data_IF_819386014614
#
_entry.id   IF_819386014614
#
_cell.length_a   1.000
_cell.length_b   1.000
_cell.length_c   1.000
_cell.angle_alpha   90.00
_cell.angle_beta   90.00
_cell.angle_gamma   90.00
#
_symmetry.space_group_name_H-M   'P 1'
#
loop_
_entity.id
_entity.type
_entity.pdbx_description
1 polymer ?
#
# COMPACT_ATOMS: atom_id res chain seq x y z
N UNK A 1 -60.14 -42.64 44.84
CA UNK A 1 -58.35 -42.16 44.65
C UNK A 1 -58.23 -41.55 42.89
N UNK A 2 -57.83 -40.49 43.11
CA UNK A 2 -57.50 -39.63 41.51
C UNK A 2 -56.38 -39.60 41.31
N UNK A 3 -55.42 -40.04 40.70
CA UNK A 3 -53.87 -39.99 40.52
C UNK A 3 -53.69 -38.43 39.65
N UNK A 4 -53.06 -38.07 40.11
CA UNK A 4 -52.77 -36.40 39.46
C UNK A 4 -51.49 -36.57 38.70
N UNK A 5 -51.12 -36.56 37.12
CA UNK A 5 -50.22 -37.03 36.79
C UNK A 5 -49.56 -34.84 36.50
N UNK A 6 -48.42 -34.70 37.17
CA UNK A 6 -47.84 -33.75 37.19
C UNK A 6 -46.70 -33.53 35.79
N UNK A 7 -47.35 -33.22 35.12
CA UNK A 7 -46.38 -33.08 33.45
C UNK A 7 -45.39 -32.39 33.68
N UNK A 8 -44.13 -32.26 34.15
CA UNK A 8 -42.94 -31.26 34.09
C UNK A 8 -42.19 -30.94 32.40
N UNK A 9 -42.46 -29.65 32.43
CA UNK A 9 -42.26 -29.73 30.89
C UNK A 9 -40.81 -28.84 30.90
N UNK A 10 -39.71 -29.81 30.70
CA UNK A 10 -38.25 -28.68 30.81
C UNK A 10 -37.84 -28.07 29.35
N UNK A 11 -37.96 -26.28 29.83
CA UNK A 11 -37.97 -25.71 28.80
C UNK A 11 -35.75 -25.94 28.74
N UNK A 12 -35.51 -26.36 27.63
CA UNK A 12 -34.18 -26.40 27.38
C UNK A 12 -33.74 -25.16 26.30
N UNK A 13 -33.71 -23.77 27.29
CA UNK A 13 -33.20 -22.80 26.35
C UNK A 13 -31.58 -22.83 25.46
N UNK A 14 -31.99 -23.01 24.35
CA UNK A 14 -30.67 -23.56 24.02
C UNK A 14 -29.91 -21.76 23.41
N UNK A 15 -29.25 -21.36 24.38
CA UNK A 15 -28.45 -20.33 24.25
C UNK A 15 -27.59 -20.73 23.23
N UNK A 16 -27.85 -19.94 21.46
CA UNK A 16 -27.30 -19.56 20.52
C UNK A 16 -26.34 -18.66 20.98
N UNK A 17 -24.99 -18.75 21.19
CA UNK A 17 -24.26 -17.72 21.57
C UNK A 17 -23.90 -17.56 19.92
N UNK A 18 -23.84 -16.62 19.43
CA UNK A 18 -23.72 -16.07 18.16
C UNK A 18 -22.34 -15.70 18.43
N UNK A 19 -21.15 -16.33 18.04
CA UNK A 19 -20.21 -16.18 17.84
C UNK A 19 -19.96 -15.04 16.79
N UNK A 20 -19.67 -14.17 16.96
CA UNK A 20 -19.31 -12.39 16.31
C UNK A 20 -17.71 -13.03 15.51
N UNK A 21 -17.73 -14.08 14.67
CA UNK A 21 -16.87 -13.95 14.16
C UNK A 21 -16.34 -12.59 13.63
N UNK A 22 -15.65 -11.94 14.19
CA UNK A 22 -14.95 -10.85 14.00
C UNK A 22 -14.80 -10.54 12.57
N UNK A 23 -15.14 -9.67 11.67
CA UNK A 23 -14.93 -9.20 9.91
C UNK A 23 -13.73 -9.09 10.01
N UNK A 24 -13.02 -10.40 9.77
CA UNK A 24 -11.63 -10.49 8.96
C UNK A 24 -11.89 -9.57 7.81
N UNK A 25 -11.36 -7.96 8.16
CA UNK A 25 -10.97 -6.71 7.31
C UNK A 25 -10.63 -7.67 5.96
N UNK A 26 -11.97 -7.47 5.24
CA UNK A 26 -11.50 -8.23 3.78
C UNK A 26 -10.23 -7.36 2.82
N UNK A 27 -9.53 -6.12 3.39
CA UNK A 27 -8.12 -5.32 2.96
C UNK A 27 -7.34 -5.44 3.56
N UNK A 28 -6.91 -6.76 4.51
CA UNK A 28 -5.67 -7.28 5.38
C UNK A 28 -4.54 -6.93 4.18
N UNK A 29 -3.50 -6.39 4.24
CA UNK A 29 -2.27 -6.22 4.01
C UNK A 29 -1.46 -7.78 3.82
N UNK A 30 -0.38 -7.86 2.96
CA UNK A 30 0.27 -9.32 3.36
C UNK A 30 1.08 -9.58 4.71
N UNK A 31 1.43 -8.09 4.85
CA UNK A 31 2.38 -8.01 6.05
C UNK A 31 1.65 -8.10 7.43
N UNK A 32 0.47 -7.51 7.24
CA UNK A 32 -0.74 -7.97 8.62
C UNK A 32 -1.06 -9.37 8.82
N UNK A 33 -1.19 -10.19 7.66
CA UNK A 33 -1.52 -11.19 7.03
C UNK A 33 -0.34 -12.50 7.26
N UNK A 34 0.53 -12.07 7.63
CA UNK A 34 1.73 -12.72 7.70
C UNK A 34 2.52 -12.50 9.25
N UNK A 35 1.46 -11.66 9.74
CA UNK A 35 1.87 -11.38 11.32
C UNK A 35 3.05 -10.37 11.25
N UNK A 36 3.13 -9.71 10.29
CA UNK A 36 4.62 -8.66 10.28
C UNK A 36 5.79 -9.00 9.95
N UNK A 37 6.00 -10.26 9.50
CA UNK A 37 7.16 -11.31 9.30
C UNK A 37 7.24 -11.15 7.16
N UNK A 38 6.12 -10.90 6.55
CA UNK A 38 6.53 -10.72 5.33
C UNK A 38 5.97 -9.37 4.82
N UNK A 39 6.77 -8.92 3.65
CA UNK A 39 5.99 -7.81 2.92
C UNK A 39 5.94 -8.31 1.40
N UNK A 40 4.60 -6.98 1.04
CA UNK A 40 4.09 -7.37 -0.05
C UNK A 40 5.36 -7.43 -1.15
N UNK A 41 4.88 -8.40 -2.47
CA UNK A 41 5.80 -8.61 -3.25
C UNK A 41 5.25 -7.09 -4.35
N UNK A 42 5.53 -6.65 -5.71
CA UNK A 42 4.91 -6.03 -6.51
C UNK A 42 3.63 -6.40 -7.07
N UNK A 43 3.47 -7.48 -7.42
CA UNK A 43 2.25 -8.16 -7.99
C UNK A 43 0.95 -7.83 -6.72
N UNK A 44 1.56 -8.21 -5.37
CA UNK A 44 0.51 -8.23 -4.17
C UNK A 44 0.20 -6.63 -3.83
N UNK A 45 0.48 -5.49 -4.49
CA UNK A 45 1.11 -4.51 -3.95
C UNK A 45 0.11 -3.77 -4.60
N UNK A 46 0.41 -4.35 -6.27
CA UNK A 46 -0.50 -3.84 -7.28
C UNK A 46 -1.94 -4.40 -7.12
N UNK A 47 -2.31 -5.12 -7.11
CA UNK A 47 -3.26 -6.37 -7.07
C UNK A 47 -4.28 -5.78 -5.60
N UNK A 48 -3.63 -5.30 -4.65
CA UNK A 48 -4.24 -5.19 -3.78
C UNK A 48 -5.05 -3.34 -3.49
N UNK A 49 -4.01 -2.51 -4.38
CA UNK A 49 -4.60 -1.13 -4.70
C UNK A 49 -6.00 -1.06 -6.29
N UNK A 50 -5.58 -2.25 -6.54
CA UNK A 50 -6.56 -2.51 -7.55
C UNK A 50 -7.84 -2.89 -7.13
N UNK A 51 -7.50 -3.55 -5.94
CA UNK A 51 -8.60 -4.16 -4.84
C UNK A 51 -9.38 -2.69 -4.65
N UNK A 52 -8.74 -1.70 -3.82
CA UNK A 52 -9.20 -1.08 -3.07
C UNK A 52 -9.97 0.26 -4.28
N UNK A 53 -9.45 -0.01 -5.47
CA UNK A 53 -9.68 1.02 -6.47
C UNK A 53 -10.99 0.93 -7.00
N UNK A 54 -11.20 -0.33 -7.11
CA UNK A 54 -12.45 -1.18 -7.58
C UNK A 54 -13.85 -1.07 -6.38
N UNK A 55 -13.42 -0.91 -5.17
CA UNK A 55 -14.67 -0.66 -3.93
C UNK A 55 -14.78 0.90 -3.19
N UNK A 56 -13.65 1.17 -3.40
CA UNK A 56 -13.82 2.77 -3.10
C UNK A 56 -13.59 3.67 -4.12
N UNK A 57 -14.91 4.78 -4.29
CA UNK A 57 -14.60 5.93 -5.00
C UNK A 57 -13.40 6.83 -4.81
N UNK A 58 -13.21 6.85 -4.00
CA UNK A 58 -12.12 8.03 -3.48
C UNK A 58 -10.56 7.49 -3.83
N UNK A 59 -10.55 6.29 -4.63
CA UNK A 59 -9.21 5.86 -5.23
C UNK A 59 -9.05 5.36 -6.72
N UNK A 60 -8.51 5.97 -6.98
CA UNK A 60 -7.95 5.89 -8.73
C UNK A 60 -6.28 5.10 -8.75
N UNK A 61 -6.33 4.20 -9.25
CA UNK A 61 -4.63 3.49 -10.03
C UNK A 61 -4.51 3.86 -11.63
N UNK A 62 -3.58 4.34 -11.84
CA UNK A 62 -2.56 4.83 -12.78
C UNK A 62 -2.08 3.99 -13.87
N UNK A 63 -1.53 3.67 -14.62
CA UNK A 63 -0.42 3.08 -15.27
C UNK A 63 0.13 4.16 -16.29
N UNK A 64 1.20 4.63 -15.68
CA UNK A 64 2.31 6.03 -16.30
C UNK A 64 3.15 5.61 -17.23
N UNK A 65 4.15 5.07 -17.08
CA UNK A 65 5.26 4.64 -17.74
C UNK A 65 5.99 3.26 -17.25
N UNK A 66 6.59 3.00 -18.53
CA UNK A 66 7.98 1.75 -17.70
C UNK A 66 9.25 1.99 -17.35
N UNK A 67 9.82 0.51 -16.33
CA UNK A 67 10.85 0.82 -15.86
C UNK A 67 11.85 0.33 -16.74
N UNK A 68 12.79 0.27 -16.28
CA UNK A 68 14.06 -0.85 -16.77
C UNK A 68 14.09 -2.23 -16.99
N UNK A 69 12.79 -2.68 -15.92
CA UNK A 69 12.40 -3.78 -16.10
C UNK A 69 11.22 -4.47 -16.89
N UNK A 70 10.96 -3.57 -17.87
CA UNK A 70 10.04 -3.70 -18.61
C UNK A 70 8.20 -3.24 -18.34
N UNK A 71 7.95 -3.60 -16.76
CA UNK A 71 7.09 -3.53 -16.06
C UNK A 71 6.79 -1.86 -15.81
N UNK A 72 5.60 -1.48 -15.58
CA UNK A 72 5.12 0.10 -15.65
C UNK A 72 5.01 0.23 -14.23
N UNK A 73 5.27 1.44 -14.00
CA UNK A 73 5.24 2.17 -12.93
C UNK A 73 3.75 2.63 -12.96
N UNK A 74 3.03 2.86 -11.51
CA UNK A 74 1.70 2.96 -11.27
C UNK A 74 1.46 4.39 -10.39
N UNK A 75 0.72 4.84 -10.40
CA UNK A 75 0.21 5.82 -9.40
C UNK A 75 -0.85 5.39 -8.86
N UNK A 76 -0.90 5.99 -7.43
CA UNK A 76 -2.54 5.12 -6.89
C UNK A 76 -2.82 7.29 -6.07
N UNK A 77 -4.10 7.47 -6.43
CA UNK A 77 -4.41 8.55 -5.78
C UNK A 77 -5.42 8.14 -5.00
N UNK A 78 -5.45 9.12 -3.40
CA UNK A 78 -6.36 9.02 -3.05
C UNK A 78 -7.23 10.67 -2.49
N UNK A 79 -8.70 10.73 -2.92
CA UNK A 79 -8.99 12.44 -2.74
C UNK A 79 -10.54 11.74 -2.14
N UNK A 80 -10.94 12.34 -1.05
CA UNK A 80 -12.27 12.50 -0.48
C UNK A 80 -13.46 12.68 -1.76
N UNK A 81 -13.35 13.40 -2.71
CA UNK A 81 -14.40 14.22 -3.39
C UNK A 81 -14.37 13.26 -4.49
N UNK A 82 -13.41 11.90 -4.98
CA UNK A 82 -13.35 11.12 -6.07
C UNK A 82 -12.90 11.92 -7.71
N UNK A 83 -11.87 13.35 -7.29
CA UNK A 83 -12.01 14.22 -8.70
C UNK A 83 -10.49 13.41 -8.61
N UNK A 84 -10.22 13.01 -10.00
CA UNK A 84 -8.64 12.46 -10.31
C UNK A 84 -8.03 13.23 -11.18
N UNK A 85 -8.50 14.36 -11.17
CA UNK A 85 -8.26 15.47 -12.51
C UNK A 85 -7.22 16.54 -11.28
N UNK A 86 -5.76 16.54 -11.54
CA UNK A 86 -4.57 17.00 -11.07
C UNK A 86 -5.10 18.08 -11.42
N UNK A 87 -5.47 18.99 -13.05
CA UNK A 87 -5.82 20.54 -12.96
C UNK A 87 -7.00 20.85 -11.92
N UNK A 88 -7.60 20.02 -11.92
CA UNK A 88 -8.95 20.47 -10.92
C UNK A 88 -8.48 20.52 -9.39
N UNK A 89 -7.61 19.58 -9.08
CA UNK A 89 -7.46 19.32 -7.85
C UNK A 89 -6.77 20.66 -6.75
N UNK A 90 -5.56 20.98 -8.41
CA UNK A 90 -4.82 21.99 -7.49
C UNK A 90 -5.16 23.29 -7.29
N UNK A 91 -6.32 23.72 -7.92
CA UNK A 91 -7.03 24.90 -7.96
C UNK A 91 -7.84 24.95 -6.18
N UNK A 92 -8.00 24.00 -5.37
CA UNK A 92 -8.37 23.53 -4.37
C UNK A 92 -7.97 23.30 -2.83
N UNK A 93 -6.71 22.19 -3.40
CA UNK A 93 -6.18 21.61 -2.92
C UNK A 93 -4.75 21.30 -2.64
N UNK A 94 -3.83 20.84 -1.75
CA UNK A 94 -2.91 20.24 -1.33
C UNK A 94 -2.33 18.90 -2.06
N UNK A 95 -1.47 18.60 -3.05
CA UNK A 95 -1.16 17.58 -3.20
C UNK A 95 0.33 17.26 -2.58
N UNK A 96 0.15 16.16 -1.76
CA UNK A 96 1.22 15.27 -1.66
C UNK A 96 1.99 13.45 -1.91
N UNK A 97 2.66 14.16 -2.99
CA UNK A 97 3.68 12.73 -3.39
C UNK A 97 4.26 12.10 -2.49
N UNK A 98 4.21 10.86 -2.85
CA UNK A 98 4.89 9.96 -1.72
C UNK A 98 5.40 8.51 -2.66
N UNK A 99 6.46 8.64 -2.43
CA UNK A 99 7.62 7.85 -3.31
C UNK A 99 8.18 5.97 -2.54
N UNK A 100 7.82 5.01 -2.56
CA UNK A 100 7.84 4.28 -2.18
C UNK A 100 8.67 2.98 -2.71
N UNK A 101 9.55 2.35 -1.95
CA UNK A 101 10.34 1.15 -2.62
C UNK A 101 11.35 1.93 -3.96
N UNK A 102 12.16 3.31 -3.46
CA UNK A 102 12.94 3.33 -4.25
C UNK A 102 14.41 2.21 -3.79
N UNK A 103 14.52 1.89 -2.76
CA UNK A 103 15.20 0.43 -2.17
C UNK A 103 14.14 -0.54 -1.80
N UNK A 104 13.55 -0.97 -2.47
CA UNK A 104 12.56 -2.50 -2.11
C UNK A 104 12.81 -3.16 -0.88
N UNK A 105 14.41 -3.38 -0.38
CA UNK A 105 14.49 -3.72 0.71
C UNK A 105 13.96 -3.17 2.03
N UNK A 106 13.72 -1.71 1.69
CA UNK A 106 13.14 -0.42 2.77
C UNK A 106 11.83 -0.89 2.72
N UNK A 107 10.81 -2.04 2.79
CA UNK A 107 9.70 -2.27 2.65
C UNK A 107 8.45 -1.09 3.13
N UNK A 108 8.97 -0.92 4.88
CA UNK A 108 7.84 0.01 5.47
C UNK A 108 7.09 1.02 4.75
N UNK A 109 7.67 1.98 3.60
CA UNK A 109 6.97 2.48 3.35
C UNK A 109 5.73 1.68 2.55
N UNK A 110 6.17 1.30 1.65
CA UNK A 110 5.21 -0.39 0.70
C UNK A 110 3.78 -0.38 1.59
N UNK A 111 4.90 -1.19 2.37
CA UNK A 111 3.28 -2.10 3.19
C UNK A 111 2.68 -1.14 4.16
N UNK A 112 3.26 0.09 5.14
CA UNK A 112 2.83 1.33 5.78
C UNK A 112 1.14 1.94 5.02
N UNK A 113 1.89 2.70 3.41
CA UNK A 113 0.85 3.29 2.92
C UNK A 113 -0.23 2.62 2.30
N UNK A 114 0.03 0.93 2.09
CA UNK A 114 -1.27 0.13 1.67
C UNK A 114 -2.48 0.18 2.64
N UNK A 115 -1.98 0.52 3.88
CA UNK A 115 -3.00 0.31 5.33
C UNK A 115 -3.17 1.76 5.40
N UNK A 116 -2.51 2.75 5.01
CA UNK A 116 -2.94 4.34 5.19
C UNK A 116 -4.35 4.22 4.07
N UNK A 117 -4.17 3.82 2.85
CA UNK A 117 -5.37 3.90 2.09
C UNK A 117 -5.94 2.96 2.04
N UNK A 118 -6.25 2.06 2.75
CA UNK A 118 -7.37 1.19 3.70
C UNK A 118 -8.13 1.93 4.52
N UNK A 119 -7.00 2.47 5.43
CA UNK A 119 -8.05 3.24 6.67
C UNK A 119 -8.24 4.47 6.48
N UNK A 120 -8.09 5.07 5.62
CA UNK A 120 -8.53 6.03 4.93
C UNK A 120 -9.69 5.76 3.91
N UNK A 121 -9.71 5.21 3.36
CA UNK A 121 -10.91 4.15 2.39
C UNK A 121 -12.11 3.95 3.47
N UNK A 122 -12.11 2.98 4.30
CA UNK A 122 -12.96 2.66 5.36
C UNK A 122 -13.10 3.60 6.21
N UNK A 123 -12.87 4.70 6.29
CA UNK A 123 -13.37 5.51 7.21
C UNK A 123 -12.62 5.76 8.76
N UNK A 124 -11.67 4.74 8.62
CA UNK A 124 -10.83 4.30 10.24
C UNK A 124 -10.12 5.45 10.45
N UNK A 125 -9.58 6.03 9.24
CA UNK A 125 -8.95 7.24 9.59
C UNK A 125 -9.17 8.43 9.25
N UNK A 126 -9.26 9.85 9.54
CA UNK A 126 -9.60 10.85 8.94
C UNK A 126 -8.75 11.61 8.29
N UNK A 127 -8.59 12.31 6.96
CA UNK A 127 -7.59 13.42 6.28
C UNK A 127 -8.62 14.58 6.48
N UNK A 128 -7.69 15.77 6.23
CA UNK A 128 -8.12 16.83 5.94
C UNK A 128 -8.13 17.22 4.54
N UNK A 129 -9.73 17.53 3.95
CA UNK A 129 -10.49 17.61 3.24
C UNK A 129 -9.80 18.41 1.95
N UNK A 130 -8.99 19.58 2.64
CA UNK A 130 -8.18 20.18 1.60
C UNK A 130 -6.86 19.13 1.22
N UNK A 131 -6.77 18.26 1.56
CA UNK A 131 -5.32 17.35 1.02
C UNK A 131 -5.54 16.27 -0.50
N UNK A 132 -5.11 16.29 -0.90
CA UNK A 132 -4.82 15.01 -1.80
C UNK A 132 -3.45 14.31 -1.87
N UNK A 133 -3.85 12.47 -1.42
CA UNK A 133 -2.35 11.77 -1.47
C UNK A 133 -2.33 11.34 -2.90
N UNK A 134 -1.25 11.44 -3.26
CA UNK A 134 -0.77 10.31 -4.47
C UNK A 134 0.98 9.48 -4.30
N UNK A 135 0.12 8.55 -4.77
CA UNK A 135 1.25 7.08 -4.11
C UNK A 135 2.07 6.74 -5.20
N UNK A 136 3.20 6.49 -5.76
CA UNK A 136 3.79 5.77 -6.25
C UNK A 136 4.69 4.81 -5.60
N UNK A 137 3.40 3.07 -5.59
CA UNK A 137 3.61 1.73 -4.56
C UNK A 137 4.75 1.54 -4.88
N UNK A 138 5.67 1.27 -5.37
CA UNK A 138 7.09 0.83 -5.83
C UNK A 138 7.58 1.37 -6.70
N UNK A 139 8.41 2.34 -6.59
CA UNK A 139 9.26 2.91 -7.60
C UNK A 139 10.57 1.54 -8.24
N UNK A 140 11.53 1.42 -7.70
CA UNK A 140 11.89 0.60 -8.29
C UNK A 140 11.49 -1.25 -8.27
N UNK A 141 10.79 -0.97 -9.36
CA UNK A 141 10.08 -2.33 -9.75
C UNK A 141 11.27 -3.42 -9.69
N UNK A 142 12.47 -3.67 -10.98
CA UNK A 142 13.44 -4.16 -10.68
C UNK A 142 13.85 -4.89 -9.71
N UNK A 143 14.15 -4.10 -8.63
CA UNK A 143 14.70 -4.50 -7.61
C UNK A 143 13.22 -5.23 -6.42
N UNK A 144 12.46 -4.65 -6.59
CA UNK A 144 11.53 -5.45 -5.93
C UNK A 144 11.07 -7.05 -6.69
N UNK A 145 11.49 -7.04 -7.91
CA UNK A 145 11.26 -8.30 -7.84
C UNK A 145 12.60 -8.96 -7.64
N UNK A 146 13.64 -8.49 -7.17
CA UNK A 146 14.57 -9.42 -6.86
C UNK A 146 14.51 -9.74 -5.84
N UNK A 147 14.10 -10.35 -5.01
CA UNK A 147 13.49 -10.59 -3.50
C UNK A 147 14.70 -11.86 -2.79
N UNK A 148 15.32 -11.22 -1.88
CA UNK A 148 16.39 -12.68 -1.18
C UNK A 148 16.52 -12.17 0.11
N UNK A 149 17.21 -12.51 1.48
CA UNK A 149 17.57 -12.51 2.72
C UNK A 149 18.36 -11.84 3.11
N UNK A 150 19.86 -11.97 2.44
CA UNK A 150 20.82 -11.47 2.43
C UNK A 150 21.64 -10.40 2.19
N UNK A 151 20.74 -9.33 1.46
CA UNK A 151 21.79 -8.44 0.75
C UNK A 151 22.02 -7.13 1.33
N UNK A 152 20.89 -7.24 3.12
CA UNK A 152 21.64 -6.10 3.66
C UNK A 152 21.47 -6.85 5.11
N UNK A 153 22.86 -6.44 5.18
CA UNK A 153 23.64 -7.56 6.55
C UNK A 153 22.88 -6.65 7.46
N UNK A 154 22.34 -5.76 8.01
CA UNK A 154 21.55 -5.46 9.34
C UNK A 154 20.72 -5.56 9.71
N UNK A 155 19.73 -6.32 8.82
CA UNK A 155 18.25 -6.36 8.41
C UNK A 155 17.96 -7.66 8.97
N UNK A 156 16.89 -7.67 10.36
CA UNK A 156 16.52 -9.01 10.66
C UNK A 156 15.09 -9.41 9.89
N UNK A 157 14.66 -8.52 8.80
CA UNK A 157 13.39 -8.87 7.99
C UNK A 157 12.99 -7.74 7.03
N UNK A 158 12.04 -7.94 6.98
CA UNK A 158 11.04 -9.00 6.34
C UNK A 158 12.19 -10.57 5.67
N UNK A 159 10.91 -11.82 5.94
CA UNK A 159 11.79 -12.72 5.54
C UNK A 159 12.59 -12.63 4.02
N UNK A 160 11.48 -12.23 3.42
CA UNK A 160 12.27 -12.03 1.71
C UNK A 160 12.05 -10.18 1.76
N UNK A 161 12.98 -9.54 1.29
CA UNK A 161 12.90 -8.03 0.37
C UNK A 161 13.64 -8.25 -0.63
N UNK A 162 13.17 -6.80 -1.20
CA UNK A 162 13.51 -6.51 -3.06
C UNK A 162 15.06 -6.08 -2.78
N UNK A 163 15.56 -6.00 -3.73
CA UNK A 163 17.37 -5.50 -3.71
C UNK A 163 17.57 -4.07 -4.19
N UNK A 164 18.13 -3.63 -3.56
CA UNK A 164 18.58 -2.08 -3.52
C UNK A 164 19.07 -1.52 -4.98
N UNK A 165 19.50 -2.22 -5.76
CA UNK A 165 20.03 -1.89 -7.51
C UNK A 165 18.59 -2.41 -8.06
N UNK A 166 18.16 -1.32 -9.26
CA UNK A 166 17.41 -1.66 -10.20
C UNK A 166 17.78 -2.64 -11.36
N UNK A 167 17.07 -3.23 -12.90
CA UNK A 167 16.85 -4.09 -13.49
C UNK A 167 18.32 -4.54 -13.72
N UNK A 168 19.00 -3.37 -14.35
CA UNK A 168 20.25 -2.57 -14.63
C UNK A 168 21.40 -2.29 -13.23
N UNK A 169 21.00 -2.79 -12.29
CA UNK A 169 21.35 -2.45 -11.25
C UNK A 169 22.25 -1.28 -10.83
N UNK A 170 21.50 -0.07 -11.35
CA UNK A 170 21.73 1.39 -11.03
C UNK A 170 20.79 1.37 -9.20
N UNK A 171 21.45 2.46 -8.56
CA UNK A 171 20.81 2.92 -7.32
C UNK A 171 20.31 4.30 -7.93
N UNK A 172 18.47 3.81 -7.94
CA UNK A 172 17.73 4.57 -8.52
C UNK A 172 17.56 6.00 -7.74
N UNK A 173 18.52 6.04 -6.19
CA UNK A 173 18.58 7.21 -4.89
C UNK A 173 19.84 7.81 -5.71
N UNK A 174 20.45 7.92 -6.95
CA UNK A 174 21.31 8.43 -7.36
C UNK A 174 21.32 9.20 -9.34
N UNK A 175 19.89 8.73 -9.15
CA UNK A 175 19.50 8.95 -10.54
C UNK A 175 18.37 10.15 -10.72
N UNK A 176 18.01 10.95 -9.85
CA UNK A 176 17.34 11.60 -9.81
C UNK A 176 17.05 13.04 -11.02
N UNK A 177 18.89 13.70 -10.92
CA UNK A 177 19.63 14.42 -11.65
C UNK A 177 19.57 13.92 -13.12
N UNK A 178 19.96 12.98 -12.99
CA UNK A 178 20.69 12.26 -13.92
C UNK A 178 20.01 11.63 -15.18
N UNK A 179 18.81 11.46 -14.55
CA UNK A 179 17.47 10.51 -15.27
C UNK A 179 18.50 9.51 -16.57
N UNK A 180 18.89 8.52 -16.46
CA UNK A 180 20.04 7.71 -17.01
C UNK A 180 18.79 6.69 -17.17
N UNK A 181 17.82 5.97 -16.11
CA UNK A 181 17.14 4.78 -16.47
C UNK A 181 15.50 4.90 -16.77
N UNK A 182 15.23 4.58 -17.13
CA UNK A 182 13.43 4.51 -17.61
C UNK A 182 12.53 4.73 -16.41
N UNK A 183 12.80 4.23 -14.91
CA UNK A 183 12.26 4.70 -14.01
C UNK A 183 12.21 6.27 -13.76
N UNK A 184 13.86 6.68 -13.45
CA UNK A 184 13.67 8.31 -13.33
C UNK A 184 12.94 9.25 -14.37
N UNK A 185 12.88 8.57 -15.50
CA UNK A 185 12.31 9.29 -16.90
C UNK A 185 10.74 9.18 -16.68
N UNK A 186 9.76 8.34 -16.58
CA UNK A 186 8.93 7.60 -15.94
C UNK A 186 8.53 8.92 -14.52
N UNK A 187 9.43 8.58 -13.60
CA UNK A 187 9.20 9.74 -12.31
C UNK A 187 9.10 11.17 -12.71
N UNK A 188 10.20 11.22 -13.36
CA UNK A 188 10.05 12.78 -14.14
C UNK A 188 8.11 13.07 -14.91
N UNK A 189 7.66 12.01 -15.69
CA UNK A 189 6.53 12.73 -15.57
C UNK A 189 5.65 12.53 -14.84
N UNK A 190 5.47 11.46 -13.98
CA UNK A 190 4.66 11.55 -12.96
C UNK A 190 5.12 13.04 -11.82
N UNK A 191 6.11 13.67 -11.89
CA UNK A 191 6.10 14.42 -10.80
C UNK A 191 5.65 15.91 -11.69
N UNK A 192 5.76 15.95 -12.70
CA UNK A 192 5.07 16.74 -13.81
C UNK A 192 3.72 16.84 -13.87
N UNK A 193 2.96 15.74 -13.54
CA UNK A 193 1.76 15.64 -14.40
C UNK A 193 1.36 15.69 -12.59
N UNK A 194 1.55 15.51 -11.87
CA UNK A 194 1.41 15.49 -10.22
C UNK A 194 1.31 16.97 -9.66
N UNK A 195 2.67 17.57 -9.95
CA UNK A 195 3.11 18.65 -9.51
C UNK A 195 2.68 18.81 -7.82
N UNK A 196 3.68 17.95 -6.98
CA UNK A 196 3.24 17.70 -5.17
C UNK A 196 3.85 19.28 -4.99
N UNK A 197 2.75 19.97 -3.71
CA UNK A 197 3.42 20.87 -3.04
C UNK A 197 4.28 20.21 -1.94
N UNK A 198 4.14 18.84 -1.83
CA UNK A 198 5.26 18.24 -0.73
C UNK A 198 5.32 16.90 -1.58
N UNK A 199 6.62 16.38 -1.39
CA UNK A 199 7.21 15.22 -1.60
C UNK A 199 7.60 14.32 -0.34
N UNK A 200 7.49 13.15 -0.53
CA UNK A 200 7.97 12.30 0.72
C UNK A 200 8.70 11.22 0.04
N UNK A 201 9.88 10.94 0.03
CA UNK A 201 10.96 9.53 -0.41
C UNK A 201 10.75 8.40 0.89
N UNK A 202 9.96 7.74 1.17
CA UNK A 202 10.24 6.58 1.79
C UNK A 202 11.63 5.91 1.81
N UNK A 203 11.84 6.16 3.07
CA UNK A 203 13.49 5.37 3.24
C UNK A 203 13.20 4.70 4.56
N UNK A 204 14.09 3.39 4.98
CA UNK A 204 14.88 3.22 6.60
C UNK A 204 15.98 3.09 6.66
N UNK A 205 16.52 3.24 7.83
CA UNK A 205 18.06 3.68 8.09
C UNK A 205 18.62 1.78 8.07
N UNK A 206 19.65 1.61 8.04
CA UNK A 206 20.26 0.07 7.79
C UNK A 206 21.02 -0.23 9.03
N UNK A 207 20.56 0.53 10.31
CA UNK A 207 20.91 0.21 11.53
C UNK A 207 22.18 0.66 11.62
N UNK A 208 22.82 0.93 10.87
CA UNK A 208 24.30 1.79 11.23
C UNK A 208 23.99 3.12 11.96
N UNK A 209 24.71 3.33 13.22
CA UNK A 209 25.08 4.94 13.46
C UNK A 209 26.04 5.39 13.55
#
# INVERSE_FOLDING_TARGET
MKHLFFLAAVFLFISCESETQGEKSSYQTHYEASGGEETATYKQTIDYYMGLAREFPQINIQTIGKTDSGLPLHTVTFNPDGDFNYENIRKEKSIILINNGIHPGESDGIDATMMLYRDLATGKLEMPKNIVLVTIPIYNVGGSLNRNSTTRANQNGPLEYGFRGNDRNYDLNRDFIKMDTENSRTFAQIFHMVKPDVFIDNHVSNGAD
#
